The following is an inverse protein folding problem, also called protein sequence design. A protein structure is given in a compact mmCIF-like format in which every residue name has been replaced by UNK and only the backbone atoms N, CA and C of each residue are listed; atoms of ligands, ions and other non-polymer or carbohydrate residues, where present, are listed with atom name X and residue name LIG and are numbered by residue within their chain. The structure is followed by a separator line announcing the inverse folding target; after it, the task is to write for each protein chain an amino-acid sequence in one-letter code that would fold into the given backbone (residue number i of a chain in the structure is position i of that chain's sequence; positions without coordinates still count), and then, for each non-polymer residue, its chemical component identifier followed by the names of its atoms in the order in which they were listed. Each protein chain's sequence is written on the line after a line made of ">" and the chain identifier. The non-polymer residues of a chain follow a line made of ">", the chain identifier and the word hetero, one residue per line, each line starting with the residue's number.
data_IF_411488116054
#
_entry.id   IF_411488116054
#
_cell.length_a   1.000
_cell.length_b   1.000
_cell.length_c   1.000
_cell.angle_alpha   90.00
_cell.angle_beta   90.00
_cell.angle_gamma   90.00
#
_symmetry.space_group_name_H-M   'P 1'
#
loop_
_entity.id
_entity.type
_entity.pdbx_description
1 polymer ?
#
# COMPACT_ATOMS: atom_id res chain seq x y z
N UNK A 1 19.78 -16.92 5.09
CA UNK A 1 18.39 -16.02 4.70
C UNK A 1 19.04 -15.18 3.07
N UNK A 2 18.20 -15.63 2.63
CA UNK A 2 18.31 -15.18 1.13
C UNK A 2 18.26 -13.63 1.00
N UNK A 3 18.79 -12.42 -0.16
CA UNK A 3 19.04 -11.32 -0.05
C UNK A 3 17.51 -10.54 -0.04
N UNK A 4 16.69 -11.26 -0.68
CA UNK A 4 15.86 -10.63 -0.71
C UNK A 4 14.98 -10.56 0.83
N UNK A 5 14.88 -11.71 1.50
CA UNK A 5 14.57 -11.60 2.65
C UNK A 5 15.06 -10.34 3.59
N UNK A 6 16.32 -9.98 3.57
CA UNK A 6 17.22 -8.44 4.62
C UNK A 6 16.36 -7.18 4.13
N UNK A 7 16.17 -7.62 2.78
CA UNK A 7 15.39 -6.43 2.25
C UNK A 7 14.00 -6.19 2.75
N UNK A 8 13.34 -7.09 2.56
CA UNK A 8 11.85 -7.07 3.42
C UNK A 8 12.13 -6.83 5.22
N UNK A 9 12.71 -7.37 5.69
CA UNK A 9 13.42 -6.89 7.17
C UNK A 9 13.41 -5.56 7.33
N UNK A 10 14.38 -5.07 6.17
CA UNK A 10 14.89 -3.43 6.41
C UNK A 10 13.36 -2.26 5.81
N UNK A 11 12.96 -3.01 5.25
CA UNK A 11 11.70 -1.70 4.77
C UNK A 11 10.76 -1.54 6.33
N UNK A 12 10.60 -2.95 6.81
CA UNK A 12 9.69 -3.29 7.90
C UNK A 12 10.20 -2.51 9.24
N UNK A 13 11.84 -2.32 9.31
CA UNK A 13 12.14 -1.51 10.03
C UNK A 13 12.40 0.03 9.38
N UNK A 14 12.20 0.11 8.28
CA UNK A 14 12.26 1.79 8.04
C UNK A 14 10.60 2.19 8.31
N UNK A 15 9.81 1.33 8.68
CA UNK A 15 7.92 1.74 8.73
C UNK A 15 8.32 2.62 9.77
N UNK A 16 8.87 2.24 11.83
CA UNK A 16 8.99 2.97 12.54
C UNK A 16 9.69 4.72 12.19
N UNK A 17 10.62 4.47 11.31
CA UNK A 17 11.67 5.64 10.85
C UNK A 17 10.63 6.63 10.11
N UNK A 18 10.34 5.95 9.18
CA UNK A 18 9.41 6.80 8.61
C UNK A 18 8.38 7.72 8.90
N UNK A 19 7.47 6.84 10.11
CA UNK A 19 6.50 7.76 11.58
C UNK A 19 7.52 8.62 12.13
N UNK A 20 8.67 8.52 12.44
CA UNK A 20 8.91 9.21 13.61
C UNK A 20 9.39 10.94 12.59
N UNK A 21 10.09 10.24 11.64
CA UNK A 21 10.77 11.70 10.47
C UNK A 21 9.63 12.63 10.31
N UNK A 22 8.06 11.56 10.03
CA UNK A 22 7.32 12.59 9.55
C UNK A 22 6.34 14.00 10.44
N UNK A 23 7.36 13.75 11.86
CA UNK A 23 6.25 14.09 13.11
C UNK A 23 7.47 15.24 13.36
N UNK A 24 8.69 15.13 12.45
CA UNK A 24 10.06 16.41 12.75
C UNK A 24 9.33 17.66 11.67
N UNK A 25 8.36 17.67 11.47
CA UNK A 25 7.65 19.47 10.90
C UNK A 25 7.84 18.84 9.50
N UNK A 26 7.59 19.88 8.90
CA UNK A 26 7.50 20.34 6.78
C UNK A 26 8.67 19.58 6.43
N UNK A 27 9.77 19.67 6.92
CA UNK A 27 10.86 19.18 6.38
C UNK A 27 11.29 17.70 6.54
N UNK A 28 10.74 17.06 8.04
CA UNK A 28 10.16 15.72 8.28
C UNK A 28 9.12 14.67 7.31
N UNK A 29 8.09 15.80 6.79
CA UNK A 29 7.28 15.09 5.95
C UNK A 29 7.73 15.22 4.07
N UNK A 30 8.58 16.22 4.13
CA UNK A 30 9.35 16.00 2.60
C UNK A 30 10.20 14.66 3.02
N UNK A 31 11.21 14.58 3.88
CA UNK A 31 11.75 13.55 4.00
C UNK A 31 11.30 11.90 3.87
N UNK A 32 10.28 11.96 4.63
CA UNK A 32 8.89 10.49 4.56
C UNK A 32 8.82 10.45 3.23
N UNK A 33 8.44 11.10 2.79
CA UNK A 33 8.32 11.04 1.10
C UNK A 33 9.66 10.32 0.06
N UNK A 34 10.66 10.78 0.57
CA UNK A 34 12.10 10.31 -0.02
C UNK A 34 11.52 9.11 0.29
N UNK A 35 11.77 8.62 2.09
CA UNK A 35 11.93 7.11 2.44
C UNK A 35 10.97 6.49 2.22
N UNK A 36 9.50 6.87 2.02
CA UNK A 36 8.59 6.29 0.98
C UNK A 36 8.95 5.49 0.10
N UNK A 37 9.55 6.32 -1.26
CA UNK A 37 9.57 6.07 -2.47
C UNK A 37 10.61 5.04 -2.34
N UNK A 38 12.13 4.98 -1.50
CA UNK A 38 13.07 4.39 -1.75
C UNK A 38 12.35 2.77 -1.33
N UNK A 39 11.64 3.22 -0.09
CA UNK A 39 10.93 1.81 0.33
C UNK A 39 9.81 1.21 -0.87
N UNK A 40 9.22 1.62 -1.28
CA UNK A 40 8.23 0.98 -2.01
C UNK A 40 8.93 0.77 -3.66
N UNK A 41 9.77 1.42 -3.83
CA UNK A 41 11.11 0.97 -5.39
C UNK A 41 11.45 -0.41 -4.76
N UNK A 42 12.07 -0.19 -3.87
CA UNK A 42 13.01 -1.61 -3.33
C UNK A 42 11.85 -2.61 -3.07
N UNK A 43 10.68 -2.59 -2.60
CA UNK A 43 10.06 -3.41 -3.08
C UNK A 43 10.07 -4.46 -4.77
N UNK A 44 9.94 -3.25 -5.73
CA UNK A 44 9.62 -3.91 -6.81
C UNK A 44 10.75 -4.46 -7.22
N UNK A 45 11.80 -4.01 -6.85
CA UNK A 45 13.34 -4.68 -7.22
C UNK A 45 13.68 -5.68 -6.19
N UNK A 46 13.15 -5.81 -5.23
CA UNK A 46 13.21 -7.11 -4.84
C UNK A 46 12.65 -8.67 -5.32
N UNK A 47 10.67 -8.00 -5.40
CA UNK A 47 10.37 -8.87 -6.09
C UNK A 47 10.71 -9.52 -7.64
N UNK A 48 11.46 -8.57 -8.38
CA UNK A 48 11.84 -8.65 -9.46
C UNK A 48 13.62 -9.91 -8.99
N UNK A 49 13.93 -9.48 -8.46
CA UNK A 49 14.94 -10.32 -8.01
C UNK A 49 15.64 -11.39 -7.47
N UNK A 50 14.45 -11.83 -6.72
CA UNK A 50 13.89 -13.16 -6.04
C UNK A 50 13.15 -13.68 -6.99
N UNK A 51 12.28 -13.90 -8.11
CA UNK A 51 11.78 -14.02 -9.13
C UNK A 51 12.72 -14.76 -10.22
N UNK A 52 13.95 -13.91 -10.34
CA UNK A 52 14.73 -13.83 -11.30
C UNK A 52 15.81 -15.16 -11.10
N UNK A 53 16.31 -15.11 -9.69
CA UNK A 53 17.10 -15.83 -8.70
C UNK A 53 15.99 -17.58 -8.61
N UNK A 54 15.35 -17.50 -8.67
CA UNK A 54 14.21 -18.74 -7.97
C UNK A 54 14.87 -18.92 -6.40
N UNK A 55 14.75 -17.50 -5.66
CA UNK A 55 15.22 -17.42 -4.47
C UNK A 55 14.04 -17.28 -3.31
N UNK A 56 12.90 -17.78 -3.81
CA UNK A 56 11.26 -17.61 -3.27
C UNK A 56 11.67 -18.62 -2.11
N UNK A 57 11.64 -18.03 -0.99
CA UNK A 57 10.87 -18.62 0.34
C UNK A 57 9.71 -18.09 0.82
N UNK A 58 9.72 -19.12 1.63
CA UNK A 58 7.95 -18.83 1.81
C UNK A 58 7.82 -18.14 3.16
N UNK A 59 8.57 -17.78 3.88
CA UNK A 59 8.79 -16.94 4.64
C UNK A 59 8.65 -15.29 4.37
N UNK A 60 9.43 -15.26 3.02
CA UNK A 60 9.68 -13.47 2.52
C UNK A 60 8.25 -13.17 1.27
N UNK A 61 7.79 -14.61 0.98
CA UNK A 61 6.74 -14.24 0.32
C UNK A 61 5.58 -14.48 1.10
N UNK A 62 5.26 -14.29 2.05
CA UNK A 62 4.42 -13.69 3.32
C UNK A 62 4.56 -13.11 3.90
N UNK A 63 5.97 -12.16 4.03
CA UNK A 63 6.07 -11.04 4.62
C UNK A 63 6.47 -9.86 3.99
N UNK A 64 6.08 -9.89 2.41
CA UNK A 64 6.71 -8.80 1.69
C UNK A 64 5.50 -8.33 1.07
N UNK A 65 4.33 -9.02 0.82
CA UNK A 65 2.86 -8.31 0.76
C UNK A 65 2.48 -7.59 2.13
N UNK A 66 2.71 -8.36 3.13
CA UNK A 66 2.68 -7.86 4.51
C UNK A 66 3.27 -6.34 4.62
N UNK A 67 4.61 -5.97 4.55
CA UNK A 67 5.11 -5.45 4.74
C UNK A 67 4.68 -3.69 3.75
N UNK A 68 4.90 -4.22 2.72
CA UNK A 68 4.23 -3.24 1.49
C UNK A 68 2.40 -2.50 2.15
N UNK A 69 1.86 -3.49 2.61
CA UNK A 69 0.13 -2.81 3.31
C UNK A 69 0.73 -2.04 4.10
N UNK A 70 1.38 -2.83 5.54
CA UNK A 70 2.09 -1.88 6.90
C UNK A 70 2.64 -0.57 6.12
N UNK A 71 3.32 -0.47 5.29
CA UNK A 71 3.32 0.62 5.09
C UNK A 71 2.72 2.14 4.40
N UNK A 72 1.68 1.41 3.41
CA UNK A 72 0.95 2.34 2.77
C UNK A 72 0.07 2.79 3.54
N UNK A 73 -0.36 1.44 4.57
CA UNK A 73 -1.32 1.84 5.39
C UNK A 73 -0.93 3.17 6.68
N UNK A 74 0.32 2.64 6.98
CA UNK A 74 0.88 4.01 7.82
C UNK A 74 0.75 5.63 7.34
N UNK A 75 1.62 5.01 5.85
CA UNK A 75 1.31 6.37 5.01
C UNK A 75 -0.24 7.45 5.03
N UNK A 76 -1.11 6.63 4.93
CA UNK A 76 -2.47 7.18 4.68
C UNK A 76 -3.43 7.69 6.36
N UNK A 77 -2.66 7.12 7.14
CA UNK A 77 -3.30 7.07 8.44
C UNK A 77 -2.47 8.55 9.31
N UNK A 78 -0.92 8.56 8.81
CA UNK A 78 -0.08 9.89 8.84
C UNK A 78 -0.79 10.81 8.03
N UNK A 79 -0.80 10.75 7.16
CA UNK A 79 -1.64 11.89 6.00
C UNK A 79 -2.63 12.55 6.64
N UNK A 80 -3.65 11.57 7.33
CA UNK A 80 -4.97 11.46 7.98
C UNK A 80 -4.68 12.68 8.64
N UNK A 81 -3.65 12.71 9.76
CA UNK A 81 -3.79 13.20 10.42
C UNK A 81 -3.65 15.00 10.49
N UNK A 82 -2.78 15.09 9.21
CA UNK A 82 -2.43 16.42 8.44
C UNK A 82 -3.56 17.22 8.51
N UNK A 83 -4.89 16.73 8.15
CA UNK A 83 -6.12 17.19 7.79
C UNK A 83 -6.35 17.25 6.16
N UNK A 84 -5.20 16.72 5.36
CA UNK A 84 -5.46 17.01 3.89
C UNK A 84 -5.95 16.20 3.38
N UNK A 85 -6.06 14.91 3.83
CA UNK A 85 -7.46 13.92 3.50
C UNK A 85 -8.26 13.59 4.84
N UNK A 86 -9.49 12.92 4.11
CA UNK A 86 -10.77 12.97 5.14
C UNK A 86 -10.01 11.65 5.88
N UNK A 87 -10.21 11.26 7.27
CA UNK A 87 -9.99 10.03 8.03
C UNK A 87 -10.83 8.86 7.89
N UNK A 88 -12.35 9.11 7.68
CA UNK A 88 -13.25 8.58 6.68
C UNK A 88 -12.53 7.42 5.68
N UNK A 89 -12.32 8.48 4.81
CA UNK A 89 -11.71 7.30 3.16
C UNK A 89 -10.65 6.78 3.55
N UNK A 90 -9.78 7.22 4.48
CA UNK A 90 -8.96 6.21 5.23
C UNK A 90 -9.10 4.91 5.72
N UNK A 91 -9.82 4.72 6.52
CA UNK A 91 -10.83 3.76 7.30
C UNK A 91 -11.30 3.33 6.28
N UNK A 92 -12.33 3.70 4.83
CA UNK A 92 -12.46 2.98 4.10
C UNK A 92 -11.78 2.28 3.15
N UNK A 93 -10.74 2.42 3.11
CA UNK A 93 -9.17 1.92 2.26
C UNK A 93 -8.56 1.08 3.04
N UNK A 94 -8.97 1.24 4.07
CA UNK A 94 -8.23 0.06 5.51
C UNK A 94 -8.70 -1.28 5.32
N UNK A 95 -10.67 -1.09 5.74
CA UNK A 95 -11.48 -1.74 5.63
C UNK A 95 -11.57 -2.52 4.21
N UNK A 96 -11.70 -2.08 3.11
CA UNK A 96 -11.48 -3.09 2.08
C UNK A 96 -10.34 -3.82 1.75
N UNK A 97 -9.25 -3.09 2.25
CA UNK A 97 -7.93 -4.18 2.08
C UNK A 97 -8.29 -5.56 3.07
N UNK A 98 -8.64 -5.37 4.12
CA UNK A 98 -8.81 -6.35 5.28
C UNK A 98 -10.04 -7.40 4.67
N UNK A 99 -11.19 -7.04 3.77
CA UNK A 99 -12.29 -7.91 3.49
C UNK A 99 -11.84 -8.24 2.09
N UNK A 100 -10.94 -8.02 1.41
CA UNK A 100 -10.67 -8.17 0.12
C UNK A 100 -9.42 -9.19 0.08
N UNK A 101 -8.69 -9.14 1.05
CA UNK A 101 -7.42 -10.24 2.22
C UNK A 101 -8.36 -11.07 2.46
N UNK A 102 -9.34 -11.10 3.47
CA UNK A 102 -10.05 -11.95 3.73
C UNK A 102 -10.76 -12.98 2.72
N UNK A 103 -11.54 -12.36 1.82
CA UNK A 103 -12.12 -13.37 0.61
C UNK A 103 -11.21 -14.14 0.13
N UNK A 104 -9.65 -13.39 -0.22
CA UNK A 104 -8.90 -14.43 -0.71
C UNK A 104 -8.30 -15.45 -0.03
N UNK A 105 -8.36 -15.24 1.42
CA UNK A 105 -7.88 -16.34 2.19
C UNK A 105 -8.50 -17.58 2.02
N UNK A 106 -10.12 -17.28 2.74
CA UNK A 106 -11.39 -18.33 2.58
C UNK A 106 -11.46 -18.85 1.08
N UNK A 107 -11.22 -17.93 0.04
CA UNK A 107 -11.30 -19.02 -1.36
C UNK A 107 -10.41 -19.87 -1.36
N UNK A 108 -8.89 -19.24 -1.01
CA UNK A 108 -7.56 -20.37 -1.26
C UNK A 108 -7.84 -21.40 -0.17
N UNK A 109 -8.55 -21.82 1.06
CA UNK A 109 -8.81 -22.60 1.98
C UNK A 109 -9.89 -23.74 1.12
N UNK A 110 -10.96 -23.13 -0.06
CA UNK A 110 -11.93 -23.60 -0.96
C UNK A 110 -11.14 -24.26 -2.21
N UNK A 111 -10.11 -23.83 -2.19
CA UNK A 111 -9.13 -24.15 -3.56
C UNK A 111 -9.55 -22.91 -4.58
N UNK A 112 -9.54 -22.35 -4.30
CA UNK A 112 -10.91 -21.07 -5.74
C UNK A 112 -9.37 -20.10 -5.63
N UNK A 113 -9.50 -19.98 -6.73
CA UNK A 113 -8.29 -18.95 -7.44
C UNK A 113 -9.49 -17.14 -7.26
N UNK A 114 -9.02 -16.23 -6.68
CA UNK A 114 -9.33 -15.21 -6.95
C UNK A 114 -8.94 -14.85 -7.70
N UNK A 115 -8.61 -14.52 -9.06
CA UNK A 115 -7.69 -13.41 -9.80
C UNK A 115 -7.53 -11.88 -9.89
N UNK A 116 -6.15 -11.44 -9.61
CA UNK A 116 -6.04 -9.99 -9.34
C UNK A 116 -7.08 -8.61 -10.72
N UNK A 117 -7.63 -8.35 -9.95
CA UNK A 117 -8.64 -7.56 -11.40
C UNK A 117 -8.06 -6.45 -11.34
N UNK A 118 -8.07 -5.75 -12.67
CA UNK A 118 -7.31 -4.36 -13.24
C UNK A 118 -7.56 -3.41 -12.14
N UNK A 119 -8.92 -3.58 -11.58
CA UNK A 119 -9.60 -2.23 -10.65
C UNK A 119 -8.39 -2.08 -9.35
N UNK A 120 -7.98 -3.28 -8.89
CA UNK A 120 -7.23 -3.73 -7.99
C UNK A 120 -5.73 -3.19 -7.98
N UNK A 121 -5.18 -3.48 -9.33
CA UNK A 121 -3.94 -2.69 -10.16
C UNK A 121 -3.80 -1.30 -9.73
N UNK A 122 -5.26 -0.91 -10.45
CA UNK A 122 -5.48 0.67 -11.10
C UNK A 122 -5.56 1.27 -9.44
N UNK A 123 -6.43 0.22 -8.21
CA UNK A 123 -6.21 0.95 -6.91
C UNK A 123 -5.03 1.16 -6.36
N UNK A 124 -4.06 0.29 -6.50
CA UNK A 124 -2.28 0.31 -5.91
C UNK A 124 -1.70 1.08 -6.18
N UNK A 125 -1.75 1.25 -7.38
CA UNK A 125 -1.14 2.19 -8.10
C UNK A 125 -1.48 3.79 -7.98
N UNK A 126 -2.82 4.23 -7.86
CA UNK A 126 -3.21 5.16 -7.63
C UNK A 126 -3.09 5.52 -6.29
N UNK A 127 -2.96 4.68 -5.40
CA UNK A 127 -2.66 5.08 -4.00
C UNK A 127 -1.22 5.18 -3.77
N UNK A 128 0.24 4.31 -4.52
CA UNK A 128 0.96 4.85 -4.06
C UNK A 128 1.56 6.33 -4.50
N UNK A 129 0.67 6.47 -5.76
CA UNK A 129 1.35 7.65 -6.53
C UNK A 129 0.58 8.84 -5.51
N UNK A 130 -0.62 9.01 -4.90
CA UNK A 130 -1.44 10.00 -3.98
C UNK A 130 -0.05 9.88 -3.03
N UNK A 131 -0.28 8.67 -2.39
CA UNK A 131 0.78 9.03 -1.35
C UNK A 131 2.00 10.10 -1.19
N UNK A 132 3.26 9.38 -2.48
CA UNK A 132 4.26 10.16 -2.86
C UNK A 132 3.54 11.65 -3.48
N UNK A 133 2.87 12.06 -3.69
CA UNK A 133 2.61 13.45 -4.40
C UNK A 133 1.97 14.02 -2.73
N UNK A 134 0.85 13.57 -1.93
CA UNK A 134 1.18 14.27 -0.58
C UNK A 134 1.65 14.41 0.41
N UNK A 135 2.73 13.01 0.60
CA UNK A 135 4.10 13.61 1.46
C UNK A 135 4.90 14.88 0.95
N UNK A 136 4.78 15.01 -0.54
CA UNK A 136 5.65 16.06 -1.32
C UNK A 136 5.31 17.24 -1.21
N UNK A 137 4.09 17.35 -1.01
CA UNK A 137 2.80 18.23 -0.67
C UNK A 137 3.74 19.98 -0.35
N UNK A 138 4.65 19.72 0.78
CA UNK A 138 5.46 21.11 1.54
C UNK A 138 6.12 21.61 0.45
N UNK A 139 6.21 21.12 -0.87
CA UNK A 139 7.54 21.51 -1.58
C UNK A 139 6.82 22.41 -2.69
N UNK A 140 5.62 21.57 -3.05
CA UNK A 140 4.72 23.19 -4.18
C UNK A 140 2.96 22.78 -3.84
N UNK A 141 2.69 24.08 -4.03
CA UNK A 141 1.12 23.85 -3.81
C UNK A 141 0.44 22.88 -5.35
N UNK A 142 0.85 22.98 -6.47
CA UNK A 142 0.37 22.01 -7.29
C UNK A 142 0.62 20.48 -7.01
N UNK A 143 1.71 20.50 -6.90
CA UNK A 143 1.92 18.98 -6.17
C UNK A 143 1.05 18.55 -5.12
N UNK A 144 0.75 19.49 -4.45
CA UNK A 144 -0.89 19.27 -3.55
C UNK A 144 -2.14 18.99 -3.91
N UNK A 145 -2.16 19.62 -5.12
CA UNK A 145 -3.31 19.64 -5.76
C UNK A 145 -3.46 18.37 -7.21
N UNK A 146 -2.31 17.79 -7.67
CA UNK A 146 -2.70 16.58 -7.89
C UNK A 146 -2.55 15.48 -7.47
N UNK A 147 -1.91 15.67 -5.87
CA UNK A 147 -1.91 14.60 -5.01
C UNK A 147 -3.54 13.95 -4.51
N UNK A 148 -3.93 15.32 -4.11
CA UNK A 148 -5.94 15.36 -3.51
C UNK A 148 -6.43 15.08 -5.16
N UNK A 149 -6.03 15.35 -5.99
CA UNK A 149 -6.92 14.28 -7.61
C UNK A 149 -6.46 12.81 -7.35
N UNK A 150 -5.47 12.31 -7.66
CA UNK A 150 -5.00 11.00 -7.14
C UNK A 150 -5.36 10.06 -6.31
N UNK A 151 -5.45 11.27 -4.98
CA UNK A 151 -5.98 10.78 -3.59
C UNK A 151 -7.36 10.22 -4.57
N UNK A 152 -8.17 10.97 -4.46
CA UNK A 152 -9.52 10.73 -5.10
C UNK A 152 -10.10 10.03 -5.52
N UNK A 153 -9.29 9.79 -7.16
CA UNK A 153 -9.09 8.46 -7.92
C UNK A 153 -8.77 6.95 -6.76
N UNK A 154 -7.91 7.08 -6.04
CA UNK A 154 -7.53 5.88 -4.96
C UNK A 154 -8.42 5.67 -4.53
N UNK A 155 -9.50 6.61 -3.57
CA UNK A 155 -10.43 5.94 -3.22
C UNK A 155 -11.65 5.65 -4.29
N UNK A 156 -12.37 6.04 -5.29
CA UNK A 156 -12.89 5.44 -6.14
C UNK A 156 -12.65 4.49 -6.67
N UNK A 157 -11.33 4.37 -7.01
CA UNK A 157 -10.98 3.03 -7.15
C UNK A 157 -10.92 1.82 -6.61
N UNK A 158 -10.80 2.30 -4.75
CA UNK A 158 -10.70 0.99 -3.91
C UNK A 158 -12.35 0.90 -3.45
N UNK A 159 -13.13 1.63 -3.44
CA UNK A 159 -14.97 1.42 -3.44
C UNK A 159 -15.40 0.49 -4.63
N UNK A 160 -14.90 0.62 -5.97
CA UNK A 160 -15.34 -0.15 -7.33
C UNK A 160 -14.54 -1.09 -7.13
N UNK A 161 -13.11 -1.87 -6.69
CA UNK A 161 -12.79 -2.70 -7.08
C UNK A 161 -13.56 -3.59 -5.53
N UNK A 162 -13.55 -2.89 -4.44
CA UNK A 162 -14.31 -3.54 -3.33
C UNK A 162 -15.40 -4.40 -3.57
N UNK A 163 -16.38 -3.90 -4.15
CA UNK A 163 -17.93 -3.96 -4.73
C UNK A 163 -17.22 -5.40 -5.92
N UNK A 164 -17.06 -5.51 -6.76
CA UNK A 164 -16.15 -6.02 -7.77
C UNK A 164 -15.96 -7.51 -6.86
N UNK A 165 -14.63 -7.18 -5.81
CA UNK A 165 -14.34 -8.52 -5.20
C UNK A 165 -15.60 -9.60 -4.05
N UNK A 166 -16.00 -8.71 -3.52
CA UNK A 166 -17.41 -8.90 -2.77
C UNK A 166 -18.04 -9.68 -3.90
N UNK A 167 -18.32 -9.22 -4.67
CA UNK A 167 -19.62 -10.05 -6.33
C UNK A 167 -18.79 -11.01 -6.40
N UNK A 168 -17.51 -11.12 -6.44
CA UNK A 168 -16.75 -12.43 -6.98
C UNK A 168 -17.25 -13.65 -5.88
N UNK A 169 -16.57 -12.94 -4.45
CA UNK A 169 -16.52 -13.74 -3.15
C UNK A 169 -18.39 -14.38 -3.23
N UNK A 170 -19.19 -13.85 -3.72
CA UNK A 170 -20.14 -14.18 -2.82
C UNK A 170 -20.92 -15.60 -2.69
N UNK A 171 -20.09 -16.17 -4.07
CA UNK A 171 -20.32 -18.14 -3.60
C UNK A 171 -19.52 -18.52 -3.21
N UNK A 172 -18.28 -17.89 -2.30
CA UNK A 172 -17.65 -18.71 -0.70
C UNK A 172 -18.13 -18.48 0.44
N UNK A 173 -19.30 -16.98 0.68
CA UNK A 173 -19.51 -17.18 1.37
C UNK A 173 -20.80 -17.70 2.05
N UNK A 174 -21.65 -18.71 1.25
CA UNK A 174 -22.09 -19.33 1.62
C UNK A 174 -21.96 -21.02 2.01
#
# INVERSE_FOLDING_TARGET
>A
MNFANKITYLRLLLIPVFVIIFYLGSTGVIISGFIFIVAALTDFFDGYIARKRNEVTTLGSFLDPLADKILTMAAFVLLATTGLIPAWSVVLILAREFIVNGLRFIAAEKKIVISASFLGKVKTMSQMVAIVFLLLSPLNATILSIGIIVYWIAVVATVISGVEYIYQGRELLK
#
